data_IF_143384134560
#
_entry.id   IF_143384134560
#
_cell.length_a   1.000
_cell.length_b   1.000
_cell.length_c   1.000
_cell.angle_alpha   90.00
_cell.angle_beta   90.00
_cell.angle_gamma   90.00
#
_symmetry.space_group_name_H-M   'P 1'
#
loop_
_entity.id
_entity.type
_entity.pdbx_description
1 polymer ?
#
# COMPACT_ATOMS: atom_id res chain seq x y z
N UNK A 1 -46.82 47.91 -28.72
CA UNK A 1 -47.33 46.97 -28.65
C UNK A 1 -45.78 46.35 -27.60
N UNK A 2 -46.22 46.81 -26.67
CA UNK A 2 -45.53 46.04 -25.66
C UNK A 2 -45.54 44.74 -25.07
N UNK A 3 -44.88 43.37 -24.88
CA UNK A 3 -45.32 42.43 -24.20
C UNK A 3 -44.48 42.23 -23.04
N UNK A 4 -45.29 42.05 -21.98
CA UNK A 4 -45.22 42.26 -20.99
C UNK A 4 -44.17 40.51 -20.44
N UNK A 5 -43.47 40.79 -19.35
CA UNK A 5 -42.56 39.38 -19.46
C UNK A 5 -43.16 38.40 -17.98
N UNK A 6 -42.55 37.04 -18.04
CA UNK A 6 -43.16 36.25 -17.08
C UNK A 6 -42.59 36.15 -15.59
N UNK A 7 -42.06 37.21 -15.26
CA UNK A 7 -41.99 37.33 -13.73
C UNK A 7 -42.80 37.09 -12.33
N UNK A 8 -44.45 36.86 -12.80
CA UNK A 8 -45.15 36.08 -11.92
C UNK A 8 -45.39 35.30 -11.76
N UNK A 9 -45.13 34.23 -12.53
CA UNK A 9 -45.22 32.61 -12.36
C UNK A 9 -44.11 32.11 -11.72
N UNK A 10 -42.73 33.07 -11.49
CA UNK A 10 -41.85 32.44 -10.76
C UNK A 10 -41.60 32.72 -8.94
N UNK A 11 -42.20 33.53 -8.92
CA UNK A 11 -42.45 33.88 -7.61
C UNK A 11 -43.27 33.57 -6.70
N UNK A 12 -44.10 32.96 -7.45
CA UNK A 12 -45.50 32.64 -7.08
C UNK A 12 -45.56 30.91 -6.47
N UNK A 13 -44.16 30.78 -7.35
CA UNK A 13 -44.05 28.94 -7.35
C UNK A 13 -42.93 29.19 -6.06
N UNK A 14 -42.29 29.57 -6.16
CA UNK A 14 -41.35 29.57 -5.25
C UNK A 14 -41.98 29.92 -3.28
N UNK A 15 -42.62 30.83 -3.68
CA UNK A 15 -43.49 31.23 -2.10
C UNK A 15 -44.46 29.81 -1.86
N UNK A 16 -45.32 29.18 -3.22
CA UNK A 16 -45.53 27.57 -2.66
C UNK A 16 -45.20 26.76 -1.95
N UNK A 17 -43.37 26.77 -2.54
CA UNK A 17 -42.67 25.84 -1.71
C UNK A 17 -42.58 25.97 -0.96
N UNK A 18 -42.03 26.89 -0.20
CA UNK A 18 -41.36 27.53 1.48
C UNK A 18 -42.66 27.31 2.33
N UNK A 19 -43.86 27.67 1.82
CA UNK A 19 -45.41 27.68 2.50
C UNK A 19 -45.41 25.69 2.55
N UNK A 20 -44.66 25.22 1.32
CA UNK A 20 -45.30 23.78 1.62
C UNK A 20 -44.32 22.86 3.13
N UNK A 21 -43.06 23.53 2.67
CA UNK A 21 -41.83 23.21 3.66
C UNK A 21 -42.31 23.64 5.03
N UNK A 22 -42.49 25.36 5.31
CA UNK A 22 -42.62 25.09 6.73
C UNK A 22 -43.86 24.74 7.28
N UNK A 23 -45.02 24.02 6.30
CA UNK A 23 -46.73 23.21 7.21
C UNK A 23 -45.52 21.91 7.06
N UNK A 24 -44.58 20.95 6.51
CA UNK A 24 -44.35 19.84 6.77
C UNK A 24 -43.60 19.85 8.00
N UNK A 25 -42.25 20.92 8.38
CA UNK A 25 -41.87 20.49 9.23
C UNK A 25 -42.84 21.23 10.55
N UNK A 26 -43.42 21.99 10.50
CA UNK A 26 -44.68 22.36 11.61
C UNK A 26 -45.69 20.74 12.09
N UNK A 27 -45.87 19.91 10.95
CA UNK A 27 -46.51 19.26 11.06
C UNK A 27 -45.54 17.82 12.23
N UNK A 28 -44.11 17.63 11.87
CA UNK A 28 -43.33 16.80 12.29
C UNK A 28 -43.32 17.31 14.05
N UNK A 29 -43.00 18.64 14.21
CA UNK A 29 -43.20 19.51 15.39
C UNK A 29 -44.38 18.75 16.11
N UNK A 30 -45.47 19.03 15.49
CA UNK A 30 -46.85 19.08 16.13
C UNK A 30 -46.79 17.40 16.81
N UNK A 31 -46.34 16.97 15.28
CA UNK A 31 -46.31 15.13 16.00
C UNK A 31 -46.05 14.23 17.09
N UNK A 32 -44.67 15.23 17.57
CA UNK A 32 -43.99 14.99 18.62
C UNK A 32 -44.38 15.41 19.43
N UNK A 33 -45.08 16.68 19.90
CA UNK A 33 -45.90 17.12 20.91
C UNK A 33 -47.20 16.28 21.43
N UNK A 34 -47.75 15.53 20.69
CA UNK A 34 -49.03 14.88 20.29
C UNK A 34 -48.40 13.69 21.07
N UNK A 35 -47.25 12.65 20.51
CA UNK A 35 -47.29 11.81 21.01
C UNK A 35 -46.58 12.16 22.68
N UNK A 36 -45.99 12.92 23.04
CA UNK A 36 -45.87 13.31 24.43
C UNK A 36 -47.30 13.20 25.43
N UNK A 37 -47.64 13.99 24.74
CA UNK A 37 -49.06 14.52 25.28
C UNK A 37 -49.96 13.24 25.35
N UNK A 38 -50.33 12.47 24.93
CA UNK A 38 -50.98 11.03 25.05
C UNK A 38 -50.07 9.80 25.76
N UNK A 39 -49.18 10.44 26.63
CA UNK A 39 -48.44 9.36 27.07
C UNK A 39 -48.14 7.65 27.11
N UNK A 40 -48.30 8.12 25.51
CA UNK A 40 -48.10 6.38 24.40
C UNK A 40 -46.51 6.42 24.09
N UNK A 41 -45.50 7.26 24.76
CA UNK A 41 -44.17 6.90 25.38
C UNK A 41 -44.18 6.13 26.74
N UNK A 42 -44.40 5.18 26.54
CA UNK A 42 -44.26 4.42 27.87
C UNK A 42 -42.80 4.70 28.27
N UNK A 43 -42.11 5.27 28.90
CA UNK A 43 -40.88 5.43 29.62
C UNK A 43 -40.21 4.38 29.96
N UNK A 44 -40.75 3.05 30.12
CA UNK A 44 -40.26 1.91 30.86
C UNK A 44 -38.64 2.36 30.65
N UNK A 45 -38.37 2.60 32.19
CA UNK A 45 -36.84 2.55 32.50
C UNK A 45 -36.59 1.28 32.77
N UNK A 46 -35.94 1.05 31.62
CA UNK A 46 -35.15 -0.48 31.12
C UNK A 46 -34.04 -0.41 32.32
N UNK A 47 -34.07 -0.85 33.59
CA UNK A 47 -32.42 -1.00 34.09
C UNK A 47 -32.25 -2.00 32.91
N UNK A 48 -30.79 -1.23 32.26
CA UNK A 48 -29.61 -2.74 31.77
C UNK A 48 -29.33 -3.24 32.85
N UNK A 49 -29.73 -4.26 33.48
CA UNK A 49 -28.89 -5.11 33.71
C UNK A 49 -27.96 -5.63 32.70
N UNK A 50 -26.81 -5.36 33.58
CA UNK A 50 -25.34 -5.76 32.79
C UNK A 50 -25.81 -7.67 32.61
N UNK A 51 -26.51 -7.66 31.23
CA UNK A 51 -26.70 -8.93 30.24
C UNK A 51 -25.59 -9.58 29.67
N UNK A 52 -25.02 -10.60 29.99
CA UNK A 52 -24.02 -11.26 29.22
C UNK A 52 -23.46 -10.17 27.82
N UNK A 53 -22.83 -9.26 27.76
CA UNK A 53 -21.92 -9.46 26.20
C UNK A 53 -22.50 -10.23 25.19
N UNK A 54 -23.17 -9.41 24.11
CA UNK A 54 -23.86 -10.62 23.05
C UNK A 54 -22.83 -11.15 22.62
N UNK A 55 -22.90 -12.47 22.37
CA UNK A 55 -21.94 -13.69 22.05
C UNK A 55 -21.29 -12.62 20.74
N UNK A 56 -19.82 -12.43 19.96
CA UNK A 56 -19.39 -11.82 18.92
C UNK A 56 -20.26 -12.65 18.04
N UNK A 57 -20.55 -12.00 16.71
CA UNK A 57 -21.57 -12.91 15.77
C UNK A 57 -20.29 -13.79 15.21
N UNK A 58 -20.90 -14.85 14.78
CA UNK A 58 -19.83 -16.05 14.15
C UNK A 58 -18.97 -15.29 13.06
N UNK A 59 -18.20 -15.71 12.64
CA UNK A 59 -16.98 -15.22 11.71
C UNK A 59 -18.05 -15.56 10.62
N UNK A 60 -17.54 -14.32 9.86
CA UNK A 60 -18.12 -14.19 8.07
C UNK A 60 -17.49 -14.89 7.63
N UNK A 61 -16.28 -14.98 7.48
CA UNK A 61 -15.15 -15.85 6.96
C UNK A 61 -14.94 -16.91 7.87
N UNK A 62 -15.23 -18.10 7.58
CA UNK A 62 -14.52 -19.29 8.28
C UNK A 62 -12.62 -18.88 8.46
N UNK A 63 -12.64 -18.93 10.26
CA UNK A 63 -11.35 -19.53 10.60
C UNK A 63 -10.64 -19.88 9.68
N UNK A 64 -8.90 -19.68 8.95
CA UNK A 64 -8.48 -20.67 8.24
C UNK A 64 -8.67 -22.14 9.17
N UNK A 65 -9.01 -23.12 8.51
CA UNK A 65 -9.71 -24.28 9.28
C UNK A 65 -8.35 -25.65 9.63
N UNK A 66 -7.96 -24.85 11.13
CA UNK A 66 -6.51 -25.39 11.53
C UNK A 66 -6.61 -27.21 11.90
N UNK A 67 -7.57 -27.41 11.30
CA UNK A 67 -8.12 -28.82 11.49
C UNK A 67 -8.24 -29.46 9.77
N UNK A 68 -8.10 -28.79 9.04
CA UNK A 68 -8.07 -29.28 7.39
C UNK A 68 -6.94 -29.89 7.01
N UNK A 69 -6.72 -31.12 6.62
CA UNK A 69 -5.65 -32.41 6.62
C UNK A 69 -4.41 -31.36 5.85
N UNK A 70 -3.30 -31.98 6.26
CA UNK A 70 -1.68 -31.17 5.86
C UNK A 70 -1.48 -32.68 4.84
N UNK A 71 -1.17 -31.26 3.57
CA UNK A 71 -0.52 -32.05 2.74
C UNK A 71 0.81 -32.93 3.00
N UNK A 72 0.67 -34.11 2.26
CA UNK A 72 1.93 -34.95 2.62
C UNK A 72 3.18 -34.20 1.57
N UNK A 73 4.61 -34.96 2.17
CA UNK A 73 5.48 -34.15 1.45
C UNK A 73 5.29 -34.93 -0.07
N UNK A 74 5.62 -36.08 0.12
CA UNK A 74 5.28 -36.82 -1.02
C UNK A 74 4.50 -36.25 -2.31
N UNK A 75 3.17 -36.06 -1.80
CA UNK A 75 2.36 -36.07 -2.46
C UNK A 75 2.61 -34.38 -3.06
N UNK A 76 2.82 -33.79 -2.73
CA UNK A 76 3.39 -31.91 -2.86
C UNK A 76 4.54 -31.99 -4.21
N UNK A 77 5.74 -33.25 -3.00
CA UNK A 77 6.30 -33.27 -3.96
C UNK A 77 5.89 -33.76 -5.65
N UNK A 78 5.20 -35.11 -5.63
CA UNK A 78 4.98 -35.29 -7.02
C UNK A 78 4.10 -34.27 -7.72
N UNK A 79 3.50 -33.21 -7.05
CA UNK A 79 2.31 -32.20 -7.93
C UNK A 79 3.34 -31.49 -8.73
N UNK A 80 4.46 -31.11 -7.72
CA UNK A 80 5.29 -29.67 -8.27
C UNK A 80 6.36 -30.09 -9.14
N UNK A 81 6.98 -31.68 -9.07
CA UNK A 81 8.35 -31.40 -9.36
C UNK A 81 8.61 -31.76 -10.96
N UNK A 82 7.28 -31.58 -11.43
CA UNK A 82 7.41 -31.94 -13.40
C UNK A 82 7.23 -30.29 -13.73
N UNK A 83 6.39 -30.17 -12.82
CA UNK A 83 6.26 -28.05 -13.07
C UNK A 83 7.16 -27.49 -13.24
N UNK A 84 8.10 -27.39 -12.00
CA UNK A 84 9.41 -26.99 -11.61
C UNK A 84 10.33 -26.74 -12.67
N UNK A 85 10.69 -28.15 -13.34
CA UNK A 85 11.53 -28.73 -14.30
C UNK A 85 11.35 -27.94 -15.61
N UNK A 86 10.43 -27.42 -15.96
CA UNK A 86 10.12 -27.01 -17.22
C UNK A 86 11.51 -26.01 -17.65
N UNK A 87 11.61 -25.81 -19.19
CA UNK A 87 12.46 -25.00 -19.81
C UNK A 87 12.09 -23.75 -19.60
N UNK A 88 11.04 -23.26 -19.43
CA UNK A 88 10.61 -21.97 -19.48
C UNK A 88 10.79 -21.09 -17.85
N UNK A 89 10.86 -21.90 -17.00
CA UNK A 89 11.50 -21.51 -15.72
C UNK A 89 12.82 -21.00 -15.71
N UNK A 90 14.06 -21.79 -16.74
CA UNK A 90 15.11 -21.32 -17.25
C UNK A 90 15.70 -22.53 -16.48
N UNK A 91 16.91 -22.57 -16.09
CA UNK A 91 18.19 -23.67 -15.46
C UNK A 91 18.12 -23.45 -13.76
N UNK A 92 17.50 -22.87 -13.65
CA UNK A 92 17.77 -22.33 -11.99
C UNK A 92 16.42 -21.66 -11.57
N UNK A 93 15.71 -23.07 -10.42
CA UNK A 93 14.66 -22.46 -9.84
C UNK A 93 14.56 -22.90 -8.65
N UNK A 94 14.39 -21.98 -7.31
CA UNK A 94 14.30 -22.35 -6.26
C UNK A 94 12.63 -22.40 -5.73
N UNK A 95 12.82 -22.62 -4.30
CA UNK A 95 11.14 -22.86 -3.97
C UNK A 95 11.15 -23.37 -2.71
N UNK A 96 10.36 -22.71 -1.84
CA UNK A 96 9.67 -23.13 -0.57
C UNK A 96 7.83 -23.19 -0.61
N UNK A 97 7.68 -24.24 0.22
CA UNK A 97 6.30 -24.45 0.66
C UNK A 97 6.16 -24.97 2.02
N UNK A 98 5.44 -23.84 2.68
CA UNK A 98 5.04 -24.39 4.42
C UNK A 98 4.08 -24.63 4.79
N UNK A 99 3.70 -24.86 5.40
CA UNK A 99 2.25 -24.87 5.93
C UNK A 99 2.37 -23.53 7.18
N UNK A 100 0.99 -22.92 7.05
CA UNK A 100 0.72 -21.59 7.56
C UNK A 100 0.62 -21.79 8.61
N UNK A 101 -0.18 -22.71 9.62
CA UNK A 101 -0.79 -22.93 10.41
C UNK A 101 0.00 -23.76 11.71
N UNK A 102 1.30 -24.24 11.25
CA UNK A 102 2.27 -24.82 12.10
C UNK A 102 3.93 -24.06 11.68
N UNK A 103 3.87 -23.74 10.07
CA UNK A 103 4.98 -23.16 9.98
C UNK A 103 6.42 -24.43 9.46
N UNK A 104 5.58 -25.98 9.19
CA UNK A 104 6.45 -26.69 9.01
C UNK A 104 6.54 -26.50 7.44
N UNK A 105 7.62 -26.91 6.85
CA UNK A 105 7.91 -27.12 5.56
C UNK A 105 7.35 -28.28 4.90
N UNK A 106 6.60 -28.55 3.82
CA UNK A 106 6.10 -28.84 3.31
C UNK A 106 6.69 -29.88 1.47
N UNK A 107 7.51 -28.69 1.25
CA UNK A 107 8.14 -28.68 -0.10
C UNK A 107 9.42 -27.62 -0.16
N UNK A 108 10.54 -28.08 -0.22
CA UNK A 108 11.40 -27.36 -0.93
C UNK A 108 12.50 -27.49 -2.02
N UNK A 109 13.03 -26.51 -2.44
CA UNK A 109 14.16 -27.20 -3.59
C UNK A 109 15.40 -25.23 -3.15
N UNK A 110 16.46 -25.77 -2.74
CA UNK A 110 17.16 -24.99 -2.36
C UNK A 110 16.71 -23.72 -2.12
N UNK A 111 15.86 -23.87 -0.54
CA UNK A 111 15.56 -22.81 0.34
C UNK A 111 15.69 -21.63 0.63
N UNK A 112 17.22 -21.64 1.17
CA UNK A 112 17.82 -20.27 1.07
C UNK A 112 19.07 -20.44 0.48
N UNK A 113 18.52 -20.75 -1.04
CA UNK A 113 20.05 -20.01 -1.91
C UNK A 113 19.18 -18.60 -2.51
N UNK A 114 20.35 -17.76 -2.22
CA UNK A 114 20.25 -16.25 -2.61
C UNK A 114 19.47 -15.55 -3.75
N UNK A 115 18.55 -15.77 -4.10
CA UNK A 115 18.08 -15.59 -5.49
C UNK A 115 17.96 -13.99 -5.12
N UNK A 116 17.85 -13.54 -7.11
CA UNK A 116 17.13 -12.39 -7.37
C UNK A 116 15.65 -12.32 -7.06
N UNK A 117 15.06 -11.23 -6.05
CA UNK A 117 13.52 -11.62 -6.07
C UNK A 117 12.27 -11.09 -7.06
N UNK A 118 13.13 -9.91 -7.56
CA UNK A 118 12.22 -8.70 -8.46
C UNK A 118 10.98 -8.16 -7.21
N UNK A 119 10.49 -7.94 -7.77
CA UNK A 119 8.98 -7.50 -7.00
C UNK A 119 8.55 -8.07 -5.64
N UNK A 120 8.74 -9.72 -5.65
CA UNK A 120 8.78 -10.31 -4.31
C UNK A 120 9.64 -9.53 -3.33
N UNK A 121 10.52 -8.53 -3.32
CA UNK A 121 10.80 -8.15 -2.38
C UNK A 121 10.41 -6.67 -1.55
N UNK A 122 9.01 -6.31 -1.88
CA UNK A 122 7.79 -6.01 -1.31
C UNK A 122 7.33 -6.55 0.07
N UNK A 123 7.34 -8.08 0.26
CA UNK A 123 7.07 -8.52 1.01
C UNK A 123 7.74 -8.43 2.33
N UNK A 124 9.11 -8.29 2.30
CA UNK A 124 10.09 -8.10 3.26
C UNK A 124 10.19 -6.48 3.53
N UNK A 125 9.79 -5.60 2.58
CA UNK A 125 9.38 -4.22 2.87
C UNK A 125 8.15 -4.00 3.42
N UNK A 126 7.32 -4.63 3.08
CA UNK A 126 5.77 -4.36 3.95
C UNK A 126 6.01 -4.49 5.61
N UNK A 127 6.98 -6.25 5.85
CA UNK A 127 6.60 -6.83 6.66
C UNK A 127 7.79 -5.61 7.64
N UNK A 128 8.78 -5.33 7.17
CA UNK A 128 9.55 -4.18 7.69
C UNK A 128 8.84 -2.64 8.73
N UNK A 129 8.35 -2.45 7.49
CA UNK A 129 6.94 -1.31 7.56
C UNK A 129 6.72 -1.16 8.94
N UNK A 130 5.84 -2.41 7.93
CA UNK A 130 4.49 -2.73 9.80
C UNK A 130 4.79 -3.19 10.91
N UNK A 131 6.33 -3.77 11.20
CA UNK A 131 6.59 -4.10 11.94
C UNK A 131 7.50 -2.82 13.21
N UNK A 132 7.59 -2.01 11.79
CA UNK A 132 8.78 -0.40 12.95
C UNK A 132 7.66 0.60 13.17
N UNK A 133 7.02 0.96 12.31
CA UNK A 133 6.30 2.04 12.13
C UNK A 133 4.76 1.30 13.57
N UNK A 134 4.33 0.30 12.67
CA UNK A 134 3.00 -0.13 13.15
C UNK A 134 1.92 0.00 11.82
N UNK A 135 0.86 -0.29 11.78
CA UNK A 135 -0.08 -0.54 10.66
C UNK A 135 -0.72 1.00 10.67
N UNK A 136 -1.40 2.07 11.91
CA UNK A 136 -1.64 2.94 12.02
C UNK A 136 -0.92 4.05 11.54
N UNK A 137 0.16 3.90 11.82
CA UNK A 137 1.43 5.46 11.40
C UNK A 137 0.98 5.75 10.28
N UNK A 138 0.79 7.58 10.24
CA UNK A 138 0.84 8.06 8.95
C UNK A 138 1.99 9.21 8.74
N UNK A 139 2.18 9.40 7.86
CA UNK A 139 3.81 10.11 7.34
C UNK A 139 2.96 12.04 7.55
N UNK A 140 4.07 12.66 8.46
CA UNK A 140 3.82 13.98 8.21
C UNK A 140 4.23 14.86 7.25
N UNK A 141 3.71 15.32 6.74
CA UNK A 141 4.39 16.64 5.61
C UNK A 141 3.18 17.70 6.27
N UNK A 142 3.91 18.81 6.91
CA UNK A 142 3.88 19.78 7.92
C UNK A 142 4.92 21.48 6.80
N UNK A 143 3.84 22.58 7.68
CA UNK A 143 4.38 23.77 6.96
C UNK A 143 4.72 24.60 8.52
N UNK A 144 5.83 25.06 8.45
CA UNK A 144 6.45 25.99 9.61
C UNK A 144 6.95 27.53 8.68
N UNK A 145 6.80 28.27 9.23
CA UNK A 145 7.31 29.98 9.59
C UNK A 145 8.73 29.54 9.63
N UNK A 146 9.49 30.42 8.61
CA UNK A 146 10.27 30.51 7.77
C UNK A 146 11.16 31.65 8.74
N UNK A 147 12.45 31.50 8.40
CA UNK A 147 13.54 32.48 9.10
C UNK A 147 13.16 34.11 9.05
N UNK A 148 12.60 34.52 7.42
CA UNK A 148 12.54 35.64 7.57
C UNK A 148 11.16 35.87 7.46
N UNK A 149 10.21 37.11 7.62
CA UNK A 149 9.05 37.41 7.43
C UNK A 149 8.74 37.44 5.87
N UNK A 150 7.52 36.60 5.84
CA UNK A 150 6.78 36.23 4.94
C UNK A 150 7.04 35.00 3.82
N UNK A 151 8.29 34.08 4.78
CA UNK A 151 8.66 32.98 4.15
C UNK A 151 7.92 32.00 5.16
N UNK A 152 7.32 30.68 4.58
CA UNK A 152 7.13 29.18 5.27
C UNK A 152 8.03 28.71 4.22
N UNK A 153 8.26 27.70 4.86
CA UNK A 153 8.73 26.22 4.89
C UNK A 153 8.12 24.71 4.88
N UNK A 154 8.18 24.33 3.85
CA UNK A 154 7.29 23.04 3.75
C UNK A 154 8.42 21.90 4.23
N UNK A 155 8.48 20.97 5.07
CA UNK A 155 8.82 20.58 5.58
C UNK A 155 8.74 18.67 5.45
N UNK A 156 9.47 17.51 4.31
CA UNK A 156 9.31 16.89 3.96
C UNK A 156 9.27 15.73 5.20
N UNK A 157 8.80 14.82 5.25
CA UNK A 157 8.54 13.51 6.16
C UNK A 157 8.59 12.40 5.29
N UNK A 158 8.67 12.14 3.90
CA UNK A 158 8.60 11.09 3.29
C UNK A 158 7.81 10.66 2.19
N UNK A 159 6.42 11.18 2.48
CA UNK A 159 5.52 10.77 1.91
C UNK A 159 5.47 11.04 0.51
N UNK A 160 5.50 10.14 -0.47
CA UNK A 160 5.63 10.44 -1.62
C UNK A 160 4.30 10.23 -2.66
N UNK A 161 3.42 10.22 -1.66
CA UNK A 161 1.51 10.38 -2.16
C UNK A 161 0.98 11.27 -2.13
N UNK A 162 1.52 12.82 -2.22
CA UNK A 162 0.86 13.72 -2.10
C UNK A 162 0.30 14.20 -2.97
N UNK A 163 -1.36 14.19 -3.02
CA UNK A 163 -2.12 14.27 -4.34
C UNK A 163 -2.30 15.93 -4.41
N UNK A 164 -2.20 15.86 -5.81
CA UNK A 164 -2.39 17.47 -6.49
C UNK A 164 -2.96 17.50 -7.67
N UNK A 165 -3.97 15.82 -8.38
CA UNK A 165 -4.85 16.08 -9.12
C UNK A 165 -6.15 15.65 -8.46
N UNK A 166 -7.21 15.83 -9.43
CA UNK A 166 -8.66 15.78 -8.79
C UNK A 166 -9.07 14.86 -8.70
N UNK A 167 -8.08 13.61 -9.33
CA UNK A 167 -8.53 11.95 -8.67
C UNK A 167 -6.84 11.58 -8.78
N UNK A 168 -6.35 11.47 -7.46
CA UNK A 168 -5.30 11.17 -6.99
C UNK A 168 -5.33 9.68 -7.72
N UNK A 169 -3.69 9.44 -7.78
CA UNK A 169 -3.25 7.90 -8.57
C UNK A 169 -3.30 6.68 -6.89
N UNK A 170 -2.98 7.37 -5.75
CA UNK A 170 -2.82 7.29 -4.64
C UNK A 170 -4.70 7.31 -3.66
N UNK A 171 -4.93 5.98 -3.54
CA UNK A 171 -6.38 5.97 -2.39
C UNK A 171 -6.28 6.65 -1.26
N UNK A 172 -6.97 7.88 -0.88
CA UNK A 172 -6.81 8.66 0.77
C UNK A 172 -5.66 9.08 0.88
N UNK A 173 -4.85 9.67 -0.34
CA UNK A 173 -3.86 10.42 0.15
C UNK A 173 -3.81 12.14 0.77
N UNK A 174 -2.90 12.60 1.21
CA UNK A 174 -2.99 13.97 1.70
C UNK A 174 -3.21 15.02 0.28
N UNK A 175 -3.68 15.48 0.53
CA UNK A 175 -3.83 17.02 -0.70
C UNK A 175 -2.83 17.67 -0.35
N UNK A 176 -2.38 18.98 -1.38
CA UNK A 176 -1.72 19.97 -1.12
C UNK A 176 -2.50 21.19 -1.45
N UNK A 177 -3.52 21.18 -1.71
CA UNK A 177 -4.66 21.84 -1.38
C UNK A 177 -4.82 22.19 -0.22
N UNK A 178 -5.35 21.00 0.61
CA UNK A 178 -5.85 20.99 2.09
C UNK A 178 -4.42 21.56 3.16
N UNK A 179 -3.50 21.44 3.00
CA UNK A 179 -2.17 21.86 3.47
C UNK A 179 -1.72 23.52 3.09
N UNK A 180 -2.29 23.75 1.81
CA UNK A 180 -1.73 25.22 1.62
C UNK A 180 -3.05 26.26 2.00
N UNK A 181 -4.36 25.36 2.23
CA UNK A 181 -5.28 26.17 3.24
C UNK A 181 -5.50 26.81 4.10
N UNK A 182 -4.47 25.13 5.01
CA UNK A 182 -4.36 25.39 6.48
C UNK A 182 -3.02 26.70 6.33
N UNK A 183 -2.29 26.55 5.95
CA UNK A 183 -1.07 27.88 5.97
C UNK A 183 -2.33 28.67 5.76
N UNK A 184 -2.57 29.34 4.59
CA UNK A 184 -3.24 30.50 4.49
C UNK A 184 -4.30 31.02 5.73
N UNK A 185 -4.97 29.89 6.46
CA UNK A 185 -5.51 30.10 7.58
C UNK A 185 -4.70 30.85 8.51
N UNK A 186 -3.61 30.14 8.86
CA UNK A 186 -2.44 30.37 10.10
C UNK A 186 -1.98 31.93 9.84
N UNK A 187 -2.12 32.54 8.52
CA UNK A 187 -1.17 33.49 8.11
C UNK A 187 -2.21 34.53 7.73
N UNK A 188 -3.70 34.42 8.15
CA UNK A 188 -4.50 35.26 8.33
C UNK A 188 -5.15 35.19 7.07
N UNK A 189 -4.86 34.81 6.35
CA UNK A 189 -5.40 35.36 4.60
C UNK A 189 -4.36 36.05 4.06
N UNK A 190 -3.13 36.07 4.32
CA UNK A 190 -2.20 36.90 3.78
C UNK A 190 -1.31 35.94 3.19
N UNK A 191 -0.72 36.18 1.59
CA UNK A 191 -0.37 35.29 1.25
C UNK A 191 1.49 35.22 1.46
N UNK A 192 1.87 34.16 1.60
CA UNK A 192 3.50 34.10 1.79
C UNK A 192 4.72 34.84 0.63
N UNK A 193 5.45 35.37 0.44
CA UNK A 193 6.25 35.66 -0.76
C UNK A 193 7.09 34.62 -0.93
N UNK A 194 6.97 33.77 -0.32
CA UNK A 194 8.49 32.69 -0.66
C UNK A 194 7.94 31.56 0.08
N UNK A 195 8.54 30.42 -0.91
CA UNK A 195 8.57 28.67 -0.45
C UNK A 195 9.72 27.99 -0.08
N UNK A 196 10.10 27.57 1.00
CA UNK A 196 11.23 26.92 0.97
C UNK A 196 10.58 25.62 1.15
N UNK A 197 11.32 24.44 0.82
CA UNK A 197 11.25 23.00 1.01
C UNK A 197 12.31 22.27 1.62
N UNK A 198 12.32 21.88 2.74
CA UNK A 198 13.31 21.24 3.76
C UNK A 198 13.38 19.47 2.89
N UNK A 199 14.70 19.06 2.68
CA UNK A 199 14.44 17.82 2.15
C UNK A 199 15.46 17.32 3.24
N UNK A 200 16.03 17.77 3.99
CA UNK A 200 17.32 17.24 4.75
C UNK A 200 17.07 15.91 5.45
N UNK A 201 15.65 15.11 5.23
CA UNK A 201 15.55 14.20 5.89
C UNK A 201 15.95 12.96 5.27
N UNK A 202 16.36 13.26 4.23
CA UNK A 202 16.73 11.64 3.06
C UNK A 202 18.23 12.17 2.66
N UNK A 203 19.09 11.28 2.48
CA UNK A 203 20.67 11.48 2.10
C UNK A 203 20.63 9.70 1.05
N UNK A 204 22.31 10.53 0.79
CA UNK A 204 22.11 9.64 -0.53
C UNK A 204 21.68 9.87 -2.06
N UNK A 205 22.13 8.87 -2.69
CA UNK A 205 21.13 8.78 -3.82
C UNK A 205 19.98 8.86 -3.89
N UNK A 206 19.14 9.78 -4.95
CA UNK A 206 18.01 9.16 -5.44
C UNK A 206 17.40 8.26 -6.07
N UNK A 207 18.73 7.57 -6.92
CA UNK A 207 18.60 6.76 -7.69
C UNK A 207 18.77 5.42 -7.19
N UNK A 208 18.26 4.36 -7.36
CA UNK A 208 18.30 2.98 -6.80
C UNK A 208 19.70 2.06 -7.36
N UNK A 209 20.20 1.69 -6.69
CA UNK A 209 21.64 0.69 -7.32
C UNK A 209 21.58 -0.33 -8.15
N UNK A 210 22.29 0.08 -9.11
CA UNK A 210 21.74 -1.21 -10.48
C UNK A 210 20.35 -1.30 -10.83
N UNK A 211 19.91 -0.08 -11.41
CA UNK A 211 18.63 -0.18 -11.47
C UNK A 211 18.51 0.41 -12.99
N UNK A 212 18.07 -0.69 -13.90
CA UNK A 212 18.05 -0.39 -14.93
C UNK A 212 17.80 1.36 -15.60
N UNK A 213 18.92 1.67 -16.83
CA UNK A 213 18.94 3.21 -17.29
C UNK A 213 17.65 3.78 -17.65
N UNK A 214 16.83 3.37 -18.07
CA UNK A 214 15.36 3.66 -18.25
C UNK A 214 14.16 3.89 -16.59
N UNK A 215 14.86 3.23 -15.84
CA UNK A 215 14.39 3.36 -14.58
C UNK A 215 13.05 4.17 -14.26
N UNK A 216 13.79 5.29 -14.06
CA UNK A 216 12.31 6.82 -13.99
C UNK A 216 11.88 7.23 -15.39
N UNK A 217 12.58 7.21 -16.37
CA UNK A 217 11.44 7.31 -17.79
C UNK A 217 10.80 6.49 -18.36
N UNK A 218 11.40 5.27 -17.88
CA UNK A 218 9.86 4.07 -18.58
C UNK A 218 8.64 4.50 -17.41
N UNK A 219 9.20 5.04 -16.34
CA UNK A 219 7.56 5.35 -15.42
C UNK A 219 7.67 4.44 -14.51
N UNK A 220 8.72 3.07 -13.96
CA UNK A 220 8.67 2.13 -13.13
C UNK A 220 9.02 2.85 -11.83
N UNK A 221 10.01 3.77 -11.93
CA UNK A 221 10.58 4.25 -10.83
C UNK A 221 10.87 5.89 -11.08
N UNK A 222 11.33 6.65 -9.83
CA UNK A 222 11.22 7.91 -9.92
C UNK A 222 12.93 8.20 -9.02
N UNK A 223 13.06 9.32 -9.20
CA UNK A 223 14.09 9.97 -8.52
C UNK A 223 13.82 9.95 -6.90
N UNK A 224 14.36 9.18 -6.26
CA UNK A 224 13.62 9.45 -4.93
C UNK A 224 13.98 10.77 -3.96
N UNK A 225 12.99 11.11 -3.67
CA UNK A 225 13.12 12.66 -2.37
C UNK A 225 11.80 12.06 -1.47
N UNK A 226 12.17 13.26 -0.60
CA UNK A 226 11.34 13.04 0.85
C UNK A 226 10.15 13.73 0.94
N UNK A 227 9.82 14.68 -0.62
CA UNK A 227 8.77 15.19 -0.57
C UNK A 227 8.69 14.68 -2.16
N UNK A 228 7.11 14.53 -2.72
CA UNK A 228 7.01 14.21 -4.22
C UNK A 228 5.23 14.71 -4.13
N UNK A 229 4.65 14.41 -5.02
CA UNK A 229 3.32 14.30 -5.58
C UNK A 229 3.45 13.04 -6.23
N UNK A 230 2.31 12.24 -6.26
CA UNK A 230 1.88 11.36 -7.22
C UNK A 230 2.57 10.36 -7.03
N UNK A 231 3.89 10.12 -6.27
CA UNK A 231 5.30 9.21 -6.72
C UNK A 231 5.89 10.01 -7.49
N UNK A 232 6.14 11.25 -7.34
CA UNK A 232 6.67 11.90 -9.11
C UNK A 232 5.91 11.76 -10.16
N UNK A 233 4.71 11.75 -10.81
CA UNK A 233 4.19 11.25 -12.25
C UNK A 233 3.43 12.34 -12.67
N UNK A 234 3.77 12.50 -13.78
CA UNK A 234 3.00 13.94 -14.61
C UNK A 234 1.71 14.20 -14.50
N UNK A 235 0.87 12.43 -14.29
CA UNK A 235 -0.40 12.45 -14.64
C UNK A 235 -0.89 11.21 -13.73
N UNK A 236 -1.87 11.18 -13.28
CA UNK A 236 -2.56 10.16 -12.24
C UNK A 236 -2.66 8.76 -13.31
N UNK A 237 -1.58 8.06 -13.56
CA UNK A 237 -1.70 6.90 -14.60
C UNK A 237 -0.57 6.04 -13.85
N UNK A 238 -0.62 4.63 -13.99
CA UNK A 238 0.26 3.91 -13.34
C UNK A 238 1.98 4.03 -13.92
N UNK A 239 1.64 4.29 -15.25
CA UNK A 239 3.35 4.21 -15.66
C UNK A 239 3.22 5.40 -16.43
N UNK A 240 2.97 6.65 -15.55
CA UNK A 240 3.24 8.01 -16.55
C UNK A 240 4.70 7.98 -15.49
N UNK A 241 5.14 9.07 -17.34
CA UNK A 241 6.68 9.86 -16.79
C UNK A 241 6.14 10.12 -15.65
N UNK A 242 7.81 10.53 -15.59
CA UNK A 242 7.70 10.79 -13.74
C UNK A 242 8.48 11.96 -13.81
N UNK A 243 8.66 13.19 -13.16
CA UNK A 243 9.37 14.41 -12.53
C UNK A 243 10.57 14.04 -12.79
N UNK A 244 11.90 15.12 -13.22
CA UNK A 244 13.31 14.57 -13.17
C UNK A 244 13.68 15.78 -11.64
N UNK A 245 12.62 16.00 -11.31
CA UNK A 245 13.24 16.76 -9.69
C UNK A 245 11.62 16.83 -8.99
N UNK A 246 11.23 15.49 -8.51
CA UNK A 246 9.87 15.45 -7.92
C UNK A 246 9.77 16.69 -6.44
N UNK A 247 10.89 16.82 -5.72
CA UNK A 247 11.20 17.86 -4.83
C UNK A 247 10.68 18.77 -4.74
N UNK A 248 10.98 19.60 -6.29
CA UNK A 248 11.14 20.82 -6.71
C UNK A 248 9.71 20.84 -6.89
N UNK A 249 9.18 19.79 -7.85
CA UNK A 249 7.52 20.29 -8.55
C UNK A 249 6.73 20.42 -7.54
N UNK A 250 6.84 19.50 -6.45
CA UNK A 250 5.99 19.64 -5.35
C UNK A 250 5.94 20.95 -4.72
N UNK A 251 6.82 21.09 -4.35
CA UNK A 251 7.37 22.52 -3.69
C UNK A 251 6.61 23.25 -4.20
N UNK A 252 6.86 23.73 -5.87
CA UNK A 252 6.68 24.53 -7.17
C UNK A 252 4.45 24.30 -7.00
N UNK A 253 4.06 23.34 -6.58
CA UNK A 253 2.35 22.69 -6.39
C UNK A 253 1.67 23.53 -5.50
N UNK A 254 3.02 23.44 -4.19
CA UNK A 254 2.69 24.35 -3.27
C UNK A 254 2.29 25.02 -2.87
N UNK A 255 3.74 26.09 -3.36
CA UNK A 255 3.81 27.57 -3.59
C UNK A 255 2.43 27.95 -4.56
N UNK A 256 2.30 27.20 -5.97
CA UNK A 256 0.98 27.81 -6.66
C UNK A 256 -0.37 27.58 -6.01
N UNK A 257 -0.52 26.45 -5.00
CA UNK A 257 -1.58 26.18 -4.41
C UNK A 257 -1.80 27.77 -3.21
N UNK A 258 -0.76 28.40 -3.17
CA UNK A 258 -0.67 29.16 -1.84
C UNK A 258 -0.85 30.57 -2.38
N UNK A 259 -0.47 30.76 -4.10
CA UNK A 259 -0.35 32.14 -4.89
C UNK A 259 0.76 32.34 -5.37
N UNK A 260 2.05 32.02 -4.49
CA UNK A 260 3.49 32.17 -4.52
C UNK A 260 3.68 31.92 -6.10
N UNK A 261 4.50 33.06 -6.86
CA UNK A 261 5.12 32.48 -7.72
C UNK A 261 6.17 31.40 -7.83
N UNK A 262 6.31 30.41 -9.06
CA UNK A 262 6.81 29.19 -8.93
C UNK A 262 8.37 29.71 -8.43
N UNK A 263 9.10 30.92 -9.26
CA UNK A 263 10.39 31.51 -8.99
C UNK A 263 10.92 31.76 -7.69
N UNK A 264 10.15 32.19 -6.59
CA UNK A 264 10.34 32.00 -5.50
C UNK A 264 10.01 30.74 -4.24
N UNK A 265 10.44 29.57 -4.96
CA UNK A 265 10.46 28.33 -4.16
C UNK A 265 11.79 28.06 -4.51
N UNK A 266 12.88 27.46 -3.26
CA UNK A 266 13.99 27.56 -2.92
C UNK A 266 13.75 26.49 -1.70
N UNK A 267 15.19 25.47 -1.86
CA UNK A 267 15.30 24.16 -1.22
C UNK A 267 16.02 25.17 0.31
N UNK A 268 15.62 24.73 1.00
CA UNK A 268 16.72 25.27 2.38
C UNK A 268 16.19 24.25 4.21
N UNK A 269 16.70 24.45 4.76
CA UNK A 269 16.17 24.05 5.82
C UNK A 269 15.14 24.85 7.34
N UNK A 270 14.00 23.85 7.56
CA UNK A 270 13.18 24.60 7.96
C UNK A 270 14.15 25.10 9.72
N UNK A 271 13.58 26.31 9.98
CA UNK A 271 14.68 26.53 11.32
C UNK A 271 14.12 26.15 12.71
N UNK A 272 15.19 25.84 13.61
CA UNK A 272 14.39 24.83 14.90
C UNK A 272 13.80 25.65 15.74
N UNK A 273 12.28 24.75 16.27
CA UNK A 273 11.53 25.28 16.82
C UNK A 273 10.36 26.55 16.05
N UNK A 274 9.96 26.71 14.73
CA UNK A 274 10.00 27.12 13.96
C UNK A 274 8.32 27.03 14.33
N UNK A 275 7.33 27.97 14.20
CA UNK A 275 5.55 27.87 14.45
C UNK A 275 5.12 26.89 13.52
N UNK A 276 4.53 25.73 13.50
CA UNK A 276 3.71 25.13 12.74
C UNK A 276 2.15 26.19 12.22
N UNK A 277 2.33 25.75 11.41
CA UNK A 277 1.62 26.60 10.09
C UNK A 277 0.54 25.87 9.77
N UNK A 278 0.56 24.37 9.42
CA UNK A 278 -0.24 23.88 8.96
C UNK A 278 0.30 22.25 8.72
N UNK A 279 -0.63 21.09 8.60
CA UNK A 279 0.01 19.71 8.38
C UNK A 279 -0.30 18.61 7.55
N UNK A 280 -0.54 17.87 7.32
CA UNK A 280 -1.33 16.99 7.05
C UNK A 280 -1.02 15.76 6.51
N UNK A 281 -1.11 14.38 6.73
CA UNK A 281 -0.60 12.95 7.17
C UNK A 281 -1.38 12.06 5.60
N UNK A 282 -0.72 11.51 5.63
CA UNK A 282 -0.89 9.92 4.34
C UNK A 282 -1.97 9.07 4.63
N UNK A 283 -2.41 8.21 3.86
CA UNK A 283 -2.90 7.24 4.61
C UNK A 283 -2.06 6.17 5.73
N UNK A 284 -2.83 5.57 6.35
CA UNK A 284 -2.30 4.96 7.26
C UNK A 284 -0.97 4.00 6.64
N UNK A 285 -0.52 3.57 7.62
CA UNK A 285 1.01 2.48 6.76
C UNK A 285 0.27 1.17 6.48
N UNK A 286 -0.64 1.00 6.72
CA UNK A 286 -1.41 -0.88 6.39
C UNK A 286 -1.86 0.05 4.79
N UNK A 287 -2.81 0.57 4.68
CA UNK A 287 -3.39 1.34 3.34
C UNK A 287 -1.66 1.56 2.60
N UNK A 288 -1.08 2.09 2.70
CA UNK A 288 0.06 2.26 1.91
C UNK A 288 0.70 0.68 1.53
N UNK A 289 0.76 -0.20 2.58
CA UNK A 289 1.31 -1.76 2.19
C UNK A 289 0.61 -2.30 1.56
N UNK A 290 -1.06 -1.66 1.57
CA UNK A 290 -1.86 -3.04 0.80
C UNK A 290 -1.55 -2.28 -0.56
N UNK A 291 -1.44 -1.24 -1.16
CA UNK A 291 -1.49 -0.41 -2.13
C UNK A 291 0.20 -0.86 -3.08
N UNK A 292 1.01 -0.73 -2.34
CA UNK A 292 1.90 -1.21 -2.65
C UNK A 292 2.10 -2.77 -3.02
N UNK A 293 1.71 -3.16 -2.55
CA UNK A 293 1.71 -4.83 -2.45
C UNK A 293 0.79 -5.29 -3.95
N UNK A 294 -0.51 -5.02 -3.75
CA UNK A 294 -1.43 -4.69 -4.96
C UNK A 294 -1.21 -4.24 -6.36
N UNK A 295 -0.67 -2.99 -6.05
CA UNK A 295 -0.40 -2.26 -7.57
C UNK A 295 1.22 -2.62 -8.04
N UNK A 296 2.11 -2.98 -7.03
CA UNK A 296 3.75 -3.23 -7.13
C UNK A 296 4.43 -2.28 -7.59
N UNK A 297 3.69 -0.86 -6.62
CA UNK A 297 4.55 0.33 -6.83
C UNK A 297 5.76 0.31 -6.15
N UNK A 298 6.91 0.64 -7.07
CA UNK A 298 8.77 0.70 -6.44
C UNK A 298 8.71 1.69 -5.46
N UNK A 299 7.83 3.23 -6.21
CA UNK A 299 8.34 4.22 -5.32
C UNK A 299 8.06 4.55 -3.96
N UNK A 300 6.53 3.78 -4.01
CA UNK A 300 6.13 3.53 -2.83
C UNK A 300 6.72 2.61 -1.39
N UNK A 301 7.48 2.01 -2.25
CA UNK A 301 7.70 -0.10 -1.60
C UNK A 301 9.87 0.93 -0.99
N UNK A 302 10.64 2.11 -2.19
CA UNK A 302 11.17 2.07 -0.84
C UNK A 302 11.63 4.19 -0.47
N UNK A 303 9.92 4.13 -0.61
CA UNK A 303 10.18 5.76 0.70
C UNK A 303 9.59 4.66 1.75
N UNK A 304 8.92 3.98 1.97
CA UNK A 304 8.66 3.09 3.21
C UNK A 304 9.97 2.03 3.85
N UNK A 305 10.65 1.64 2.76
CA UNK A 305 11.98 1.51 3.44
C UNK A 305 12.99 2.27 4.19
N UNK A 306 12.74 3.78 3.58
CA UNK A 306 13.11 4.84 4.23
C UNK A 306 12.82 5.35 5.20
N UNK A 307 11.16 4.85 5.36
CA UNK A 307 10.47 4.96 6.80
C UNK A 307 11.23 3.84 7.85
N UNK A 308 11.83 2.98 7.37
CA UNK A 308 12.17 1.80 7.96
C UNK A 308 13.22 2.29 8.87
N UNK A 309 14.03 2.76 7.98
CA UNK A 309 15.51 3.53 8.39
C UNK A 309 15.23 4.47 9.49
N UNK A 310 14.45 5.13 8.90
CA UNK A 310 13.81 6.93 10.25
C UNK A 310 13.24 5.87 11.59
N UNK A 311 12.56 4.91 11.48
CA UNK A 311 12.03 4.35 12.60
C UNK A 311 13.54 3.74 13.90
N UNK A 312 14.24 3.31 12.71
CA UNK A 312 15.50 2.75 13.69
C UNK A 312 16.61 3.85 13.68
N UNK A 313 16.45 5.01 13.08
CA UNK A 313 17.52 5.58 13.22
C UNK A 313 18.44 5.62 12.67
N UNK A 314 18.64 5.25 11.50
CA UNK A 314 19.41 4.91 10.42
C UNK A 314 19.08 5.99 9.22
N UNK A 315 20.41 6.02 8.50
CA UNK A 315 20.09 7.32 7.37
C UNK A 315 19.14 6.92 6.32
N UNK A 316 18.01 7.50 5.91
CA UNK A 316 16.91 7.46 5.26
C UNK A 316 18.02 7.69 3.61
N UNK A 317 18.08 6.59 3.43
CA UNK A 317 19.47 6.04 1.97
C UNK A 317 18.76 4.73 1.60
N UNK A 318 19.10 4.20 0.24
CA UNK A 318 19.13 2.92 0.19
C UNK A 318 19.71 1.78 0.79
N UNK A 319 21.02 2.25 1.47
CA UNK A 319 21.25 1.59 2.34
C UNK A 319 21.02 1.30 3.58
N UNK A 320 20.81 2.66 4.21
CA UNK A 320 20.14 2.40 5.37
C UNK A 320 18.80 2.21 5.44
N UNK A 321 18.25 2.41 4.11
CA UNK A 321 16.62 1.38 4.36
C UNK A 321 17.15 0.08 4.21
N UNK A 322 18.03 -0.52 3.53
CA UNK A 322 17.97 -1.61 3.55
C UNK A 322 18.71 -2.42 4.96
N UNK A 323 20.11 -1.70 5.80
CA UNK A 323 20.05 -2.25 7.03
C UNK A 323 19.66 -2.42 8.26
N UNK A 324 18.22 -1.40 7.71
CA UNK A 324 17.68 -1.07 8.78
C UNK A 324 15.99 -1.99 8.67
N UNK A 325 15.81 -2.55 7.36
CA UNK A 325 15.01 -3.61 7.04
C UNK A 325 15.95 -5.00 7.68
N UNK A 326 16.56 -5.10 7.20
CA UNK A 326 17.50 -6.39 8.18
C UNK A 326 17.14 -6.32 9.49
N UNK A 327 17.63 -5.70 10.26
CA UNK A 327 17.46 -5.07 11.59
C UNK A 327 16.24 -5.89 11.85
N UNK A 328 15.25 -5.19 11.75
CA UNK A 328 13.85 -5.68 11.70
C UNK A 328 13.02 -7.02 11.60
N UNK A 329 13.95 -7.90 10.25
CA UNK A 329 13.76 -8.76 10.00
C UNK A 329 14.47 -10.22 11.28
N UNK A 330 15.34 -9.53 11.54
CA UNK A 330 16.37 -10.08 12.78
C UNK A 330 15.56 -9.96 13.95
N UNK A 331 15.18 -9.23 14.37
CA UNK A 331 14.19 -8.27 15.60
C UNK A 331 12.70 -9.02 15.69
N UNK A 332 12.43 -9.83 14.59
CA UNK A 332 11.25 -10.28 14.31
C UNK A 332 11.86 -12.08 14.49
N UNK A 333 12.47 -12.27 14.46
CA UNK A 333 13.38 -13.60 14.35
C UNK A 333 13.17 -14.41 12.90
N UNK A 334 13.27 -13.93 12.31
CA UNK A 334 13.01 -14.27 10.77
C UNK A 334 14.47 -14.64 10.07
N UNK A 335 14.51 -15.98 9.08
CA UNK A 335 15.42 -16.43 8.72
C UNK A 335 16.30 -15.25 7.74
N UNK A 336 17.53 -14.57 8.33
CA UNK A 336 18.51 -13.63 7.38
C UNK A 336 19.03 -14.15 6.09
N UNK A 337 19.39 -15.68 6.36
CA UNK A 337 19.90 -16.19 5.19
C UNK A 337 20.15 -15.71 3.58
N UNK A 338 20.82 -15.54 2.99
CA UNK A 338 20.17 -15.07 1.48
C UNK A 338 19.91 -13.94 1.30
N UNK A 339 19.91 -12.92 2.69
CA UNK A 339 19.83 -11.43 2.20
C UNK A 339 20.41 -10.74 2.04
N UNK A 340 20.18 -9.83 0.45
CA UNK A 340 21.36 -8.67 0.09
C UNK A 340 20.38 -8.06 -0.49
N UNK A 341 19.97 -7.27 -0.03
CA UNK A 341 18.75 -5.70 -0.25
C UNK A 341 19.73 -4.55 -0.76
N UNK A 342 19.62 -3.77 -1.73
CA UNK A 342 19.94 -2.51 -1.94
C UNK A 342 18.83 -1.78 -2.22
N UNK A 343 18.02 -2.12 -2.34
CA UNK A 343 16.62 -1.21 -2.78
C UNK A 343 15.12 -1.42 -1.89
N UNK A 344 13.77 -1.05 -1.34
CA UNK A 344 13.24 -1.34 -0.82
C UNK A 344 11.86 -2.11 -1.93
N UNK A 345 12.37 -1.84 -3.13
CA UNK A 345 11.26 -2.38 -4.32
C UNK A 345 11.34 -3.79 -4.86
N UNK A 346 12.85 -4.42 -5.24
CA UNK A 346 13.48 -5.34 -5.61
C UNK A 346 13.42 -4.76 -7.54
N UNK A 347 13.94 -3.61 -7.70
CA UNK A 347 14.06 -3.27 -8.78
C UNK A 347 15.28 -3.50 -9.15
N UNK A 348 16.54 -3.41 -8.35
CA UNK A 348 17.66 -3.40 -8.05
C UNK A 348 18.02 -5.07 -8.73
N UNK A 349 18.64 -5.18 -9.78
CA UNK A 349 19.27 -6.64 -9.93
C UNK A 349 20.42 -7.24 -8.99
N UNK A 350 20.83 -6.46 -7.66
CA UNK A 350 22.00 -6.35 -7.20
C UNK A 350 21.27 -7.38 -6.00
N UNK A 351 19.40 -7.47 -5.68
CA UNK A 351 18.90 -7.58 -4.60
C UNK A 351 18.90 -9.14 -4.59
N UNK A 352 19.31 -9.65 -3.52
CA UNK A 352 19.31 -11.02 -3.03
C UNK A 352 18.00 -11.50 -2.11
N UNK A 353 17.46 -12.61 -2.21
CA UNK A 353 16.57 -12.94 -0.86
C UNK A 353 16.12 -14.44 -0.77
N UNK A 354 16.45 -15.33 -0.30
CA UNK A 354 15.64 -16.45 -0.12
C UNK A 354 14.70 -16.97 -0.11
N UNK A 355 14.00 -18.39 -1.28
CA UNK A 355 12.42 -18.62 -0.86
C UNK A 355 11.73 -18.92 0.52
N UNK A 356 12.86 -19.51 1.98
CA UNK A 356 11.99 -19.83 2.86
C UNK A 356 12.18 -18.22 3.85
N UNK A 357 13.13 -17.05 3.40
CA UNK A 357 12.54 -16.03 3.92
C UNK A 357 11.18 -15.32 3.43
N UNK A 358 10.91 -15.52 2.34
CA UNK A 358 9.45 -14.86 1.86
C UNK A 358 8.68 -16.01 2.43
N UNK A 359 8.90 -16.98 2.48
CA UNK A 359 7.66 -18.15 3.08
C UNK A 359 7.23 -17.54 4.44
N UNK A 360 8.86 -17.57 5.42
CA UNK A 360 8.51 -17.51 6.76
C UNK A 360 7.90 -16.17 7.03
N UNK A 361 7.77 -14.58 6.15
CA UNK A 361 7.56 -13.81 6.50
C UNK A 361 5.72 -14.41 6.68
N UNK A 362 5.06 -14.54 5.31
CA UNK A 362 3.62 -14.70 5.50
C UNK A 362 3.34 -16.11 6.25
N UNK A 363 3.80 -17.06 7.07
CA UNK A 363 3.57 -17.66 7.76
C UNK A 363 3.16 -16.87 9.00
N UNK A 364 4.56 -16.18 9.45
CA UNK A 364 4.06 -14.98 10.20
C UNK A 364 3.04 -14.20 10.74
N UNK A 365 3.07 -13.46 9.26
CA UNK A 365 1.88 -12.32 9.46
C UNK A 365 0.77 -13.53 8.98
N UNK A 366 0.65 -14.47 8.70
CA UNK A 366 -0.61 -15.36 9.38
C UNK A 366 -1.11 -15.54 10.60
N UNK A 367 -0.05 -15.53 11.90
CA UNK A 367 -0.15 -15.40 13.29
C UNK A 367 -1.43 -14.50 13.57
N UNK A 368 -2.23 -15.19 14.64
CA UNK A 368 -3.06 -14.61 15.45
C UNK A 368 -2.15 -12.92 15.94
N UNK A 369 -1.34 -13.45 16.82
CA UNK A 369 -0.39 -12.98 17.61
C UNK A 369 0.38 -12.15 16.41
N UNK A 370 -0.01 -11.84 15.56
CA UNK A 370 0.79 -10.52 14.51
C UNK A 370 -0.15 -9.76 13.78
N UNK A 371 -1.53 -9.27 14.26
CA UNK A 371 -2.19 -8.56 13.75
C UNK A 371 -1.73 -7.34 13.55
N UNK A 372 -0.66 -6.97 13.36
CA UNK A 372 0.79 -5.81 12.57
C UNK A 372 0.83 -6.23 11.24
N UNK A 373 0.69 -7.54 11.07
CA UNK A 373 1.24 -7.27 9.93
C UNK A 373 0.16 -7.93 8.69
N UNK A 374 -1.34 -8.32 9.12
CA UNK A 374 -2.24 -8.64 8.37
C UNK A 374 -2.50 -7.91 7.51
N UNK A 375 -2.14 -6.81 7.20
CA UNK A 375 -1.97 -5.90 6.05
C UNK A 375 -1.62 -6.80 4.93
N UNK A 376 -0.57 -7.56 5.28
CA UNK A 376 0.11 -8.23 4.06
C UNK A 376 -0.65 -8.88 3.12
N UNK A 377 -1.74 -9.87 3.94
CA UNK A 377 -2.85 -10.47 3.04
C UNK A 377 -3.49 -9.76 2.41
N UNK A 378 -4.14 -8.46 2.76
CA UNK A 378 -4.90 -7.41 2.21
C UNK A 378 -4.55 -7.20 0.91
N UNK A 379 -3.14 -6.81 1.05
CA UNK A 379 -2.43 -6.11 -0.06
C UNK A 379 -1.96 -7.27 -1.35
N UNK A 380 -2.21 -8.45 -1.37
CA UNK A 380 -1.66 -9.40 -2.11
C UNK A 380 -3.02 -9.42 -3.14
N UNK A 381 -2.26 -9.34 -4.32
CA UNK A 381 -3.12 -9.47 -5.48
C UNK A 381 -3.78 -11.13 -5.32
N UNK A 382 -4.98 -11.04 -5.95
CA UNK A 382 -5.53 -12.28 -6.14
C UNK A 382 -6.13 -12.71 -7.54
N UNK A 383 -5.83 -13.97 -7.80
CA UNK A 383 -5.51 -14.80 -8.87
C UNK A 383 -7.31 -14.34 -9.93
N UNK A 384 -6.98 -13.79 -10.91
CA UNK A 384 -8.11 -13.98 -11.57
C UNK A 384 -9.00 -12.61 -11.24
N UNK A 385 -8.57 -11.64 -10.15
CA UNK A 385 -9.43 -10.73 -9.53
C UNK A 385 -8.66 -9.39 -9.08
N UNK A 386 -7.27 -9.45 -8.68
CA UNK A 386 -7.35 -7.94 -8.08
C UNK A 386 -5.67 -7.95 -8.68
N UNK A 387 -5.41 -6.54 -8.82
CA UNK A 387 -3.79 -5.96 -8.44
C UNK A 387 -3.11 -6.79 -9.81
N UNK A 388 -2.01 -7.31 -10.08
CA UNK A 388 -1.25 -7.74 -10.76
C UNK A 388 -1.52 -9.34 -11.30
N UNK A 389 -2.36 -9.68 -10.85
CA UNK A 389 -3.14 -11.47 -11.04
C UNK A 389 -4.52 -10.80 -11.49
N UNK A 390 -5.19 -9.46 -11.96
CA UNK A 390 -6.55 -9.43 -11.86
C UNK A 390 -6.61 -10.42 -13.80
N UNK A 391 -5.41 -10.08 -14.61
CA UNK A 391 -5.85 -10.90 -15.85
C UNK A 391 -5.19 -12.29 -16.07
N UNK A 392 -4.54 -12.86 -15.13
CA UNK A 392 -3.86 -14.08 -14.68
C UNK A 392 -4.94 -15.52 -14.06
N UNK A 393 -4.61 -16.28 -14.70
CA UNK A 393 -5.72 -17.52 -13.74
C UNK A 393 -7.05 -17.23 -14.74
N UNK A 394 -7.28 -16.86 -15.92
CA UNK A 394 -8.58 -16.61 -16.66
C UNK A 394 -8.64 -17.51 -17.64
N UNK A 395 -7.34 -18.29 -18.18
CA UNK A 395 -7.73 -19.86 -19.06
C UNK A 395 -7.95 -21.10 -18.15
N UNK A 396 -8.84 -21.69 -18.60
CA UNK A 396 -8.94 -23.22 -18.10
C UNK A 396 -7.50 -24.05 -18.10
N UNK A 397 -6.75 -23.74 -18.73
CA UNK A 397 -5.42 -24.73 -18.53
C UNK A 397 -4.45 -24.56 -17.56
N UNK A 398 -4.83 -23.20 -16.51
CA UNK A 398 -3.96 -22.67 -15.93
C UNK A 398 -4.88 -22.46 -14.70
N UNK A 399 -6.23 -21.90 -15.10
CA UNK A 399 -7.00 -21.15 -13.74
C UNK A 399 -8.37 -21.33 -12.83
N UNK A 400 -8.38 -22.59 -13.64
CA UNK A 400 -9.99 -23.49 -13.00
C UNK A 400 -10.34 -23.55 -11.76
N UNK A 401 -8.96 -23.98 -10.85
CA UNK A 401 -9.42 -24.05 -9.16
C UNK A 401 -8.49 -23.18 -8.84
N UNK A 402 -7.80 -22.29 -9.30
CA UNK A 402 -6.84 -21.57 -9.18
C UNK A 402 -7.00 -19.86 -8.91
N UNK A 403 -8.27 -19.47 -9.25
CA UNK A 403 -8.78 -18.37 -9.20
C UNK A 403 -9.50 -18.01 -8.43
N UNK A 404 -9.36 -17.14 -7.75
CA UNK A 404 -9.73 -16.69 -6.35
C UNK A 404 -9.27 -17.37 -4.89
N UNK A 405 -7.97 -18.11 -5.75
CA UNK A 405 -7.51 -19.25 -4.27
C UNK A 405 -6.48 -18.93 -4.07
N UNK A 406 -5.69 -18.47 -5.15
CA UNK A 406 -4.27 -18.02 -5.20
C UNK A 406 -4.24 -16.64 -4.71
N UNK A 407 -3.36 -15.72 -3.52
CA UNK A 407 -3.38 -14.61 -3.25
C UNK A 407 -2.02 -14.36 -3.26
N UNK A 408 -1.12 -13.72 -4.00
CA UNK A 408 0.24 -13.51 -4.50
C UNK A 408 1.01 -12.42 -4.50
N UNK A 409 1.97 -11.89 -4.02
CA UNK A 409 3.29 -10.93 -4.89
C UNK A 409 3.68 -11.63 -6.28
N UNK A 410 3.80 -10.47 -7.13
CA UNK A 410 4.48 -11.36 -8.60
C UNK A 410 5.99 -10.45 -8.65
N UNK A 411 6.85 -11.19 -9.25
CA UNK A 411 7.82 -10.35 -9.11
C UNK A 411 8.88 -10.90 -10.71
N UNK A 412 8.76 -9.65 -11.86
CA UNK A 412 9.66 -9.51 -12.80
C UNK A 412 10.73 -9.03 -13.13
N UNK A 413 11.69 -9.34 -13.86
CA UNK A 413 12.76 -8.72 -14.22
C UNK A 413 13.22 -9.55 -15.43
N UNK A 414 14.07 -8.79 -16.28
CA UNK A 414 14.65 -9.26 -17.91
C UNK A 414 15.34 -10.12 -17.38
N UNK A 415 14.89 -11.38 -17.24
CA UNK A 415 15.72 -12.73 -17.23
C UNK A 415 15.29 -13.36 -15.26
N UNK A 416 14.33 -12.60 -14.73
CA UNK A 416 13.92 -13.38 -13.66
C UNK A 416 12.02 -13.25 -13.50
N UNK A 417 11.78 -14.00 -12.65
CA UNK A 417 10.22 -14.11 -12.72
C UNK A 417 10.35 -14.64 -11.11
N UNK A 418 9.46 -14.38 -10.30
CA UNK A 418 9.21 -14.84 -9.15
C UNK A 418 7.63 -14.59 -8.74
N UNK A 419 7.20 -15.22 -7.82
CA UNK A 419 5.59 -15.31 -7.02
C UNK A 419 5.70 -16.17 -5.84
N UNK A 420 5.47 -15.06 -5.09
CA UNK A 420 5.52 -15.43 -3.62
C UNK A 420 3.94 -15.45 -2.55
N UNK A 421 3.50 -16.25 -1.85
CA UNK A 421 2.08 -15.52 -1.25
C UNK A 421 1.51 -17.30 -0.73
N UNK A 422 0.15 -17.06 -0.98
CA UNK A 422 -0.57 -17.91 -0.19
C UNK A 422 -1.69 -18.59 -1.12
N UNK A 423 -1.70 -19.42 -0.76
CA UNK A 423 -3.02 -20.88 -1.38
C UNK A 423 -3.68 -21.28 -0.15
N UNK A 424 -4.68 -21.27 -0.75
CA UNK A 424 -6.29 -22.56 -0.49
C UNK A 424 -5.87 -23.65 -0.75
N UNK A 425 -5.48 -24.90 -0.05
CA UNK A 425 -5.41 -26.29 -1.14
C UNK A 425 -6.96 -27.30 -0.76
N UNK A 426 -7.30 -27.69 -2.04
CA UNK A 426 -8.28 -28.71 -1.93
C UNK A 426 -9.15 -29.12 -0.63
N UNK A 427 -8.26 -29.36 0.18
CA UNK A 427 -8.82 -29.75 1.15
C UNK A 427 -9.11 -28.88 2.69
N UNK A 428 -8.81 -27.10 2.17
CA UNK A 428 -9.04 -26.27 2.83
C UNK A 428 -7.76 -25.44 3.66
N UNK A 429 -6.96 -26.45 3.14
CA UNK A 429 -5.70 -26.19 3.89
C UNK A 429 -4.80 -24.89 3.67
N UNK A 430 -4.22 -24.57 4.21
CA UNK A 430 -3.52 -22.82 3.61
C UNK A 430 -2.03 -22.99 3.54
N UNK A 431 -1.23 -23.34 2.59
CA UNK A 431 -0.27 -23.05 2.18
C UNK A 431 0.51 -21.93 2.29
N UNK A 432 1.72 -21.46 2.53
CA UNK A 432 2.02 -20.05 1.81
C UNK A 432 3.34 -20.64 0.82
N UNK A 433 3.69 -20.23 0.18
CA UNK A 433 4.72 -20.46 -1.14
C UNK A 433 5.57 -19.69 -1.43
N UNK A 434 6.89 -19.94 -1.95
CA UNK A 434 7.83 -18.87 -3.04
C UNK A 434 8.20 -19.63 -3.66
N UNK A 435 7.90 -19.22 -5.20
CA UNK A 435 9.05 -19.74 -6.54
C UNK A 435 9.83 -18.80 -6.81
N UNK A 436 11.15 -18.77 -7.30
CA UNK A 436 12.28 -17.93 -7.16
C UNK A 436 12.63 -18.55 -8.88
N UNK A 437 13.03 -17.80 -10.19
CA UNK A 437 13.54 -18.53 -11.10
C UNK A 437 14.36 -17.38 -11.88
N UNK A 438 15.43 -17.81 -12.38
CA UNK A 438 16.40 -16.67 -13.14
C UNK A 438 16.81 -17.47 -14.40
N UNK A 439 17.66 -16.46 -14.82
CA UNK A 439 18.06 -17.15 -16.37
C UNK A 439 16.69 -17.37 -17.31
N UNK A 440 15.63 -16.69 -16.98
CA UNK A 440 14.39 -17.46 -17.83
C UNK A 440 14.92 -16.16 -18.75
N UNK A 441 14.18 -17.45 -20.45
CA UNK A 441 14.02 -16.94 -21.80
C UNK A 441 12.92 -15.61 -22.19
N UNK A 442 11.63 -16.21 -21.98
CA UNK A 442 10.59 -15.22 -21.83
C UNK A 442 9.81 -15.41 -20.98
N UNK A 443 9.57 -13.82 -20.44
CA UNK A 443 9.10 -13.53 -19.10
C UNK A 443 7.34 -14.26 -19.51
N UNK A 444 6.65 -14.30 -20.16
CA UNK A 444 5.81 -14.51 -20.47
C UNK A 444 5.36 -15.63 -20.29
N UNK A 445 5.72 -16.83 -20.77
CA UNK A 445 6.20 -18.23 -20.98
C UNK A 445 6.54 -18.54 -19.09
N UNK A 446 7.26 -17.99 -18.64
CA UNK A 446 7.71 -18.12 -17.39
C UNK A 446 7.03 -17.65 -16.37
N UNK A 447 5.92 -16.70 -16.56
CA UNK A 447 4.61 -16.36 -15.71
C UNK A 447 3.54 -17.61 -16.04
N UNK A 448 3.14 -17.46 -16.81
CA UNK A 448 2.57 -19.07 -17.14
C UNK A 448 2.82 -20.67 -16.30
N UNK A 449 4.23 -20.72 -16.11
CA UNK A 449 4.98 -21.52 -15.64
C UNK A 449 4.96 -21.44 -14.37
N UNK A 450 4.88 -20.63 -13.80
CA UNK A 450 4.31 -20.42 -12.59
C UNK A 450 2.99 -20.12 -11.85
N UNK A 451 2.10 -19.77 -12.42
CA UNK A 451 0.75 -19.63 -12.34
C UNK A 451 0.34 -21.13 -12.15
N UNK A 452 0.85 -22.39 -13.06
CA UNK A 452 0.93 -23.51 -12.75
C UNK A 452 1.48 -24.08 -12.08
N UNK A 453 2.21 -24.12 -11.45
CA UNK A 453 2.79 -24.32 -10.11
C UNK A 453 2.27 -24.02 -8.74
N UNK A 454 1.84 -22.55 -9.02
CA UNK A 454 0.53 -22.46 -7.89
C UNK A 454 -1.18 -22.70 -7.89
N UNK A 455 -1.35 -23.18 -9.15
CA UNK A 455 -2.87 -23.38 -9.62
C UNK A 455 -1.97 -25.33 -8.83
N UNK A 456 -0.93 -25.91 -9.00
CA UNK A 456 -1.22 -27.26 -8.55
C UNK A 456 -1.35 -27.16 -7.19
N UNK A 457 -0.96 -26.57 -6.94
CA UNK A 457 -1.39 -25.93 -4.73
C UNK A 457 -2.48 -26.24 -4.85
N UNK A 458 -3.38 -25.11 -5.69
CA UNK A 458 -4.18 -25.15 -5.03
C UNK A 458 -5.02 -25.94 -5.44
N UNK A 459 -5.02 -27.01 -6.36
CA UNK A 459 -5.75 -28.64 -6.49
C UNK A 459 -5.44 -29.30 -5.68
N UNK A 460 -3.83 -29.44 -5.20
CA UNK A 460 -3.64 -30.34 -3.82
C UNK A 460 -4.25 -30.94 -3.19
N UNK A 461 -4.89 -32.02 -3.05
CA UNK A 461 -5.28 -32.66 -1.55
C UNK A 461 -4.37 -33.81 -1.63
N UNK A 462 -2.99 -33.80 -1.68
CA UNK A 462 -1.92 -34.26 -1.55
C UNK A 462 -1.92 -35.15 -0.24
N UNK A 463 -2.48 -36.38 -0.40
CA UNK A 463 -2.82 -37.10 1.00
C UNK A 463 -1.49 -37.94 0.64
#
# INVERSE_FOLDING_TARGET
>A
MARETPQRGLIASVVAVVVALGLALSAVFAGTEIVNGLGLAGGQKTHWTAGTAPSAPPPVLAAMDSQAPMPTKDGVTSALQALLTVPQLGPHITASVVDVSTGETIYSSEPDAAMTPASTTKLVTAAAALAARGPAYRIETKVVAGAQPGEVVLVAGGDPTLAVFPTSYYPGAARIDDLAKQVKEALGGQAPTKVIYDVSIYTGSGIGPAWDADATTGGSGAVMTPIMTEGGRVKSQKYAQRYAKPDLQAAQAFAGALGVPTNAVAVGNAPQGAKELGKVESAPMARMVEFMLQESDNVLADALARQVALAKNQPASFEGGAAATKSVLEELGLPTTGYGLVDGSGFSRNDRLSPALLTAILAMAARADRADLHSIFSGLPVAAYSGTLSTRYLKSDVGGTAAGMVRAKTGTLTGVNSLAGVVVDADGRTLAFAFMADQTTNADQAVVALDRVAAALAACGCR
#
